data_IF_689084211848
#
_entry.id   IF_689084211848
#
_cell.length_a   1.000
_cell.length_b   1.000
_cell.length_c   1.000
_cell.angle_alpha   90.00
_cell.angle_beta   90.00
_cell.angle_gamma   90.00
#
_symmetry.space_group_name_H-M   'P 1'
#
loop_
_entity.id
_entity.type
_entity.pdbx_description
1 polymer ?
#
# COMPACT_ATOMS: atom_id res chain seq x y z
N UNK A 1 -20.36 -7.56 20.97
CA UNK A 1 -20.49 -6.46 20.14
C UNK A 1 -19.46 -5.01 20.39
N UNK A 2 -19.87 -4.75 21.87
CA UNK A 2 -18.98 -3.67 22.63
C UNK A 2 -17.71 -3.89 22.17
N UNK A 3 -16.83 -4.91 22.22
CA UNK A 3 -15.65 -5.32 22.68
C UNK A 3 -15.04 -5.06 20.88
N UNK A 4 -15.59 -5.85 20.05
CA UNK A 4 -14.67 -5.46 18.64
C UNK A 4 -14.38 -3.57 18.32
N UNK A 5 -15.78 -2.95 18.55
CA UNK A 5 -15.84 -1.70 18.20
C UNK A 5 -14.81 -0.76 18.59
N UNK A 6 -14.54 -0.90 20.30
CA UNK A 6 -13.44 -0.35 20.89
C UNK A 6 -12.36 -0.45 20.21
N UNK A 7 -11.93 -1.58 20.00
CA UNK A 7 -10.77 -2.36 19.00
C UNK A 7 -10.34 -1.18 17.82
N UNK A 8 -11.08 -1.56 16.50
CA UNK A 8 -11.28 -0.43 16.12
C UNK A 8 -11.26 0.50 15.85
N UNK A 9 -11.92 1.44 17.62
CA UNK A 9 -11.63 2.70 17.40
C UNK A 9 -10.50 3.19 17.63
N UNK A 10 -9.43 2.46 18.32
CA UNK A 10 -8.06 2.30 19.26
C UNK A 10 -7.38 2.33 18.07
N UNK A 11 -7.76 1.78 17.01
CA UNK A 11 -6.82 1.51 15.76
C UNK A 11 -7.38 1.98 14.34
N UNK A 12 -8.16 2.95 14.67
CA UNK A 12 -8.62 3.99 13.46
C UNK A 12 -7.74 5.35 14.04
N UNK A 13 -7.62 5.42 15.78
CA UNK A 13 -7.55 6.78 16.31
C UNK A 13 -5.58 6.36 16.50
N UNK A 14 -5.08 5.54 16.66
CA UNK A 14 -3.49 4.79 16.47
C UNK A 14 -3.16 5.26 14.31
N UNK A 15 -3.93 5.23 13.62
CA UNK A 15 -3.71 5.04 11.98
C UNK A 15 -3.64 6.57 11.71
N UNK A 16 -4.54 7.16 12.58
CA UNK A 16 -4.38 8.85 12.22
C UNK A 16 -3.70 9.68 13.00
N UNK A 17 -3.20 9.56 14.27
CA UNK A 17 -2.19 9.57 14.64
C UNK A 17 -1.24 9.37 14.24
N UNK A 18 -0.13 8.67 13.93
CA UNK A 18 0.79 8.15 12.83
C UNK A 18 0.41 8.48 11.52
N UNK A 19 -0.71 8.70 10.69
CA UNK A 19 -0.31 9.49 9.20
C UNK A 19 -0.32 11.09 9.58
N UNK A 20 -0.54 11.74 10.45
CA UNK A 20 -0.59 13.12 10.89
C UNK A 20 0.96 13.41 11.34
N UNK A 21 1.54 12.36 12.79
CA UNK A 21 2.67 12.98 13.62
C UNK A 21 3.68 12.26 13.41
N UNK A 22 3.48 10.73 12.16
CA UNK A 22 4.36 9.88 12.53
C UNK A 22 4.82 9.01 14.00
N UNK A 23 5.47 7.78 13.47
CA UNK A 23 5.35 6.83 15.00
C UNK A 23 5.75 7.50 16.19
N UNK A 24 6.80 8.51 16.18
CA UNK A 24 7.07 9.04 17.42
C UNK A 24 6.69 9.94 18.02
N UNK A 25 5.37 11.01 17.47
CA UNK A 25 4.66 12.02 17.51
C UNK A 25 3.20 11.25 17.86
N UNK A 26 2.73 9.67 18.09
CA UNK A 26 1.82 9.05 18.70
C UNK A 26 2.14 8.11 19.56
N UNK A 27 2.15 8.54 20.59
CA UNK A 27 2.34 8.37 21.72
C UNK A 27 1.34 7.31 22.50
N UNK A 28 0.91 6.12 22.90
CA UNK A 28 -0.13 5.39 23.57
C UNK A 28 -0.90 5.86 24.22
N UNK A 29 -0.69 7.10 25.21
CA UNK A 29 -1.09 8.44 25.77
C UNK A 29 -2.31 9.27 24.87
N UNK A 30 -1.62 9.47 23.48
CA UNK A 30 -2.62 10.08 22.78
C UNK A 30 -3.54 9.47 21.48
N UNK A 31 -3.07 8.01 21.47
CA UNK A 31 -4.38 7.23 20.98
C UNK A 31 -4.99 6.87 22.37
N UNK A 32 -4.57 6.70 23.39
CA UNK A 32 -5.84 6.44 24.32
C UNK A 32 -6.76 8.25 24.66
N UNK A 33 -6.30 8.94 24.36
CA UNK A 33 -6.79 9.90 24.53
C UNK A 33 -7.76 10.61 22.93
N UNK A 34 -7.39 10.43 22.00
CA UNK A 34 -8.40 10.20 20.80
C UNK A 34 -9.16 9.15 20.23
N UNK A 35 -9.06 8.07 21.09
CA UNK A 35 -9.98 7.42 21.03
C UNK A 35 -11.00 6.84 22.45
N UNK A 36 -10.78 8.13 23.30
CA UNK A 36 -11.64 8.15 24.07
C UNK A 36 -12.19 7.19 25.07
N UNK A 37 -10.55 6.70 25.63
CA UNK A 37 -10.32 5.14 26.16
C UNK A 37 -9.45 5.69 27.69
N UNK A 38 -9.80 5.00 28.55
CA UNK A 38 -8.16 5.09 29.55
C UNK A 38 -7.15 4.06 29.38
N UNK A 39 -5.78 4.91 29.49
CA UNK A 39 -4.55 4.16 28.56
C UNK A 39 -4.64 2.69 29.13
N UNK A 40 -4.72 2.29 30.33
CA UNK A 40 -4.48 0.96 30.39
C UNK A 40 -5.65 0.53 29.67
N UNK A 41 -6.32 0.85 28.86
CA UNK A 41 -7.92 -0.18 28.30
C UNK A 41 -7.21 -0.17 26.84
N UNK A 42 -6.13 0.31 26.90
CA UNK A 42 -5.44 -0.01 24.77
C UNK A 42 -4.66 -1.50 25.67
N UNK A 43 -4.13 -1.45 26.87
CA UNK A 43 -2.71 -2.46 26.80
C UNK A 43 -3.82 -4.09 27.13
N UNK A 44 -5.24 -3.79 27.07
CA UNK A 44 -6.08 -5.08 27.11
C UNK A 44 -6.02 -5.40 25.59
N UNK A 45 -5.86 -5.03 24.68
CA UNK A 45 -6.46 -5.15 23.70
C UNK A 45 -5.10 -5.57 22.52
N UNK A 46 -4.38 -4.48 23.23
CA UNK A 46 -2.83 -4.64 22.22
C UNK A 46 -1.35 -4.64 22.92
N UNK A 47 -0.78 -5.80 23.02
CA UNK A 47 0.35 -6.16 24.26
C UNK A 47 1.39 -4.58 24.09
N UNK A 48 1.60 -3.85 22.77
CA UNK A 48 2.39 -3.11 22.44
C UNK A 48 2.08 -2.05 21.65
N UNK A 49 2.85 -1.05 21.85
CA UNK A 49 2.62 -0.09 20.10
C UNK A 49 2.56 -0.95 18.94
N UNK A 50 3.77 -1.85 18.56
CA UNK A 50 4.82 -2.42 17.47
C UNK A 50 3.19 -3.45 17.11
N UNK A 51 2.88 -4.50 18.47
CA UNK A 51 1.61 -5.19 17.53
C UNK A 51 0.19 -4.28 17.11
N UNK A 52 0.01 -3.38 17.73
CA UNK A 52 -1.08 -2.18 17.56
C UNK A 52 -0.85 -2.25 15.72
N UNK A 53 0.47 -1.41 15.57
CA UNK A 53 1.23 -0.89 14.42
C UNK A 53 0.75 -2.03 13.39
N UNK A 54 1.53 -3.17 13.57
CA UNK A 54 1.63 -4.51 12.79
C UNK A 54 0.53 -4.70 12.54
N UNK A 55 -0.94 -4.77 13.79
CA UNK A 55 -2.48 -4.95 13.27
C UNK A 55 -2.84 -3.88 12.13
N UNK A 56 -2.57 -2.52 12.52
CA UNK A 56 -3.25 -1.77 11.88
C UNK A 56 -2.60 -1.67 10.22
N UNK A 57 -1.54 -2.20 9.96
CA UNK A 57 -1.08 -2.58 8.77
C UNK A 57 -2.13 -3.92 8.10
N UNK A 58 -1.81 -4.97 8.67
CA UNK A 58 -2.81 -6.26 8.33
C UNK A 58 -3.92 -5.95 7.71
N UNK A 59 -4.77 -5.11 8.99
CA UNK A 59 -6.07 -4.64 8.42
C UNK A 59 -5.95 -3.35 6.95
N UNK A 60 -5.47 -3.03 7.36
CA UNK A 60 -5.14 -2.48 5.80
C UNK A 60 -4.50 -2.73 4.37
N UNK A 61 -3.79 -3.55 4.43
CA UNK A 61 -3.23 -4.46 3.78
C UNK A 61 -4.35 -5.00 2.87
N UNK A 62 -5.30 -5.72 4.02
CA UNK A 62 -6.67 -6.84 4.02
C UNK A 62 -7.97 -5.86 2.83
N UNK A 63 -7.86 -4.70 3.31
CA UNK A 63 -8.91 -3.73 2.63
C UNK A 63 -8.34 -3.34 1.49
N UNK A 64 -7.09 -2.76 1.46
CA UNK A 64 -6.50 -2.59 -0.04
C UNK A 64 -6.80 -3.96 -0.85
N UNK A 65 -6.23 -5.48 -0.76
CA UNK A 65 -6.34 -6.48 -1.58
C UNK A 65 -7.91 -6.56 -1.45
N UNK A 66 -8.89 -6.97 -0.85
CA UNK A 66 -10.23 -6.84 -0.81
C UNK A 66 -10.83 -5.59 -2.23
N UNK A 67 -10.49 -4.88 -1.98
CA UNK A 67 -10.97 -4.17 -2.75
C UNK A 67 -10.11 -3.83 -4.36
N UNK A 68 -9.06 -4.52 -4.09
CA UNK A 68 -8.37 -4.32 -5.57
C UNK A 68 -9.20 -5.56 -6.16
N UNK A 69 -9.19 -6.91 -5.92
CA UNK A 69 -9.74 -8.59 -6.06
C UNK A 69 -11.24 -7.80 -6.50
N UNK A 70 -11.85 -6.90 -6.26
CA UNK A 70 -13.51 -6.78 -6.49
C UNK A 70 -13.62 -6.99 -8.10
N UNK A 71 -12.73 -6.26 -8.96
CA UNK A 71 -13.25 -6.13 -10.83
C UNK A 71 -11.91 -7.14 -11.47
N UNK A 72 -10.94 -7.70 -10.53
CA UNK A 72 -9.82 -8.15 -10.99
C UNK A 72 -9.57 -9.93 -11.53
N UNK A 73 -9.53 -10.21 -12.70
CA UNK A 73 -9.88 -11.14 -13.50
C UNK A 73 -8.08 -11.40 -13.81
N UNK A 74 -7.93 -12.18 -13.93
CA UNK A 74 -6.81 -13.17 -14.35
C UNK A 74 -6.61 -13.67 -15.81
N UNK A 75 -8.04 -13.79 -16.08
CA UNK A 75 -8.27 -14.39 -17.85
C UNK A 75 -7.91 -13.02 -18.43
N UNK A 76 -7.27 -11.64 -18.11
CA UNK A 76 -7.19 -10.60 -19.29
C UNK A 76 -5.16 -10.75 -18.80
N UNK A 77 -4.73 -10.14 -20.25
CA UNK A 77 -3.81 -9.55 -20.60
C UNK A 77 -2.93 -9.31 -19.54
N UNK A 78 -1.77 -9.42 -19.13
CA UNK A 78 -0.67 -9.23 -18.07
C UNK A 78 -0.72 -7.76 -18.35
N UNK A 79 -0.54 -7.02 -19.33
CA UNK A 79 -0.99 -5.18 -19.59
C UNK A 79 -2.07 -5.63 -18.87
N UNK A 80 -3.25 -5.31 -19.21
CA UNK A 80 -4.69 -5.29 -18.66
C UNK A 80 -4.73 -5.33 -17.57
N UNK A 81 -4.04 -6.22 -16.93
CA UNK A 81 -4.16 -6.41 -15.40
C UNK A 81 -3.20 -5.69 -14.57
N UNK A 82 -2.32 -5.22 -15.00
CA UNK A 82 -1.29 -4.02 -14.69
C UNK A 82 -1.79 -2.90 -14.69
N UNK A 83 -2.58 -2.52 -15.77
CA UNK A 83 -3.59 -1.63 -16.12
C UNK A 83 -4.47 -1.22 -14.79
N UNK A 84 -5.09 -2.40 -14.62
CA UNK A 84 -6.30 -2.12 -13.84
C UNK A 84 -5.66 -1.98 -12.26
N UNK A 85 -4.71 -2.82 -11.92
CA UNK A 85 -4.26 -3.12 -10.38
C UNK A 85 -3.39 -1.80 -10.11
N UNK A 86 -3.02 -0.91 -11.22
CA UNK A 86 -2.00 0.56 -10.61
C UNK A 86 -3.44 1.28 -10.82
N UNK A 87 -4.31 1.42 -11.71
CA UNK A 87 -5.60 2.59 -11.65
C UNK A 87 -6.20 2.21 -10.27
N UNK A 88 -6.46 1.08 -9.77
CA UNK A 88 -7.43 0.60 -8.79
C UNK A 88 -6.48 1.32 -7.67
N UNK A 89 -5.50 1.03 -6.99
CA UNK A 89 -4.50 1.39 -6.28
C UNK A 89 -4.43 3.50 -5.72
N UNK A 90 -4.38 4.02 -7.23
CA UNK A 90 -4.39 4.73 -6.90
C UNK A 90 -5.88 5.64 -6.83
N UNK A 91 -6.66 5.19 -7.38
CA UNK A 91 -8.12 5.34 -6.61
C UNK A 91 -8.65 5.32 -5.65
N UNK A 92 -8.08 4.15 -4.78
CA UNK A 92 -8.41 3.39 -3.45
C UNK A 92 -7.62 4.66 -2.52
N UNK A 93 -6.44 4.79 -2.68
CA UNK A 93 -5.49 6.04 -2.15
C UNK A 93 -5.98 7.33 -2.03
N UNK A 94 -6.89 7.63 -3.13
CA UNK A 94 -6.95 9.22 -3.49
C UNK A 94 -8.21 9.38 -2.14
N UNK A 95 -9.27 8.42 -2.31
CA UNK A 95 -10.41 8.28 -1.29
C UNK A 95 -9.91 8.23 0.11
N UNK A 96 -8.90 7.64 0.33
CA UNK A 96 -8.10 7.09 1.48
C UNK A 96 -7.07 7.78 2.19
N UNK A 97 -6.78 9.42 1.69
CA UNK A 97 -5.58 10.03 2.01
C UNK A 97 -5.10 9.75 3.38
N UNK A 98 -4.98 9.26 4.62
CA UNK A 98 -5.39 9.52 6.07
C UNK A 98 -4.24 7.85 5.79
N UNK A 99 -4.74 6.98 5.51
CA UNK A 99 -4.27 5.57 4.80
C UNK A 99 -2.81 5.40 4.40
N UNK A 100 -3.09 6.31 2.56
CA UNK A 100 -1.57 6.22 2.27
C UNK A 100 -0.78 7.22 3.33
N UNK A 101 -0.63 8.24 4.00
CA UNK A 101 -0.10 8.81 4.79
C UNK A 101 0.70 7.92 5.65
N UNK A 102 -0.26 6.81 6.50
CA UNK A 102 0.07 5.84 7.32
C UNK A 102 0.91 5.00 6.80
N UNK A 103 0.65 4.50 5.51
CA UNK A 103 1.48 3.75 4.59
C UNK A 103 3.02 4.19 4.01
N UNK A 104 2.97 5.05 3.64
CA UNK A 104 4.81 5.94 3.55
C UNK A 104 4.95 6.09 4.80
N UNK A 105 4.61 6.43 6.12
CA UNK A 105 5.06 6.51 7.39
C UNK A 105 5.69 4.63 7.80
N UNK A 106 4.80 3.56 7.48
CA UNK A 106 5.27 2.13 7.82
C UNK A 106 6.47 1.70 6.71
N UNK A 107 6.57 2.52 5.48
CA UNK A 107 7.38 1.94 4.59
C UNK A 107 8.81 2.36 4.62
N UNK A 108 8.70 3.72 5.24
CA UNK A 108 10.13 4.03 5.56
C UNK A 108 10.33 4.00 7.09
N UNK A 109 10.08 3.31 7.68
CA UNK A 109 10.23 2.82 9.25
C UNK A 109 11.23 1.29 9.23
N UNK A 110 11.36 1.00 10.44
CA UNK A 110 12.27 -0.08 10.95
C UNK A 110 11.01 -1.08 10.22
N UNK A 111 9.74 -1.01 10.79
CA UNK A 111 8.57 -2.01 10.25
C UNK A 111 8.73 -2.14 9.00
N UNK A 112 8.62 -1.41 7.77
CA UNK A 112 8.51 -1.39 6.36
C UNK A 112 10.20 -1.96 5.78
N UNK A 113 10.63 -1.42 6.57
CA UNK A 113 12.70 -2.58 6.26
C UNK A 113 12.54 -3.92 6.64
N UNK A 114 12.01 -4.42 7.62
CA UNK A 114 11.30 -5.55 8.10
C UNK A 114 10.73 -6.56 7.12
N UNK A 115 9.38 -5.72 7.08
CA UNK A 115 8.42 -6.19 5.42
C UNK A 115 9.22 -6.52 4.45
N UNK A 116 10.23 -5.19 3.86
CA UNK A 116 10.85 -5.35 2.54
C UNK A 116 11.43 -6.47 2.70
N UNK A 117 12.02 -6.79 3.07
CA UNK A 117 13.18 -7.74 3.40
C UNK A 117 12.41 -9.53 3.49
N UNK A 118 11.40 -9.46 4.05
CA UNK A 118 10.66 -10.99 4.22
C UNK A 118 9.77 -10.76 2.79
N UNK A 119 9.63 -10.19 2.51
CA UNK A 119 8.84 -10.13 0.83
C UNK A 119 9.57 -10.25 -0.05
N UNK A 120 10.88 -10.06 0.13
CA UNK A 120 12.32 -10.45 -1.01
C UNK A 120 12.48 -11.29 -0.75
N UNK A 121 12.57 -11.80 0.30
CA UNK A 121 13.53 -13.44 0.64
C UNK A 121 11.83 -14.47 0.65
N UNK A 122 11.12 -13.96 0.70
CA UNK A 122 10.11 -15.17 0.93
C UNK A 122 9.57 -15.67 -0.34
N UNK A 123 9.10 -16.90 -0.90
CA UNK A 123 8.15 -17.22 -1.64
C UNK A 123 7.13 -16.56 -2.07
N UNK A 124 6.45 -16.20 -3.25
CA UNK A 124 5.17 -15.20 -3.51
C UNK A 124 4.32 -15.58 -2.50
N UNK A 125 3.48 -15.14 -1.92
CA UNK A 125 2.09 -14.87 -1.23
C UNK A 125 1.35 -14.87 -2.48
N UNK A 126 -0.11 -15.62 -2.29
CA UNK A 126 -1.41 -15.22 -2.87
C UNK A 126 -2.23 -14.48 -3.08
N UNK A 127 -2.06 -13.50 -1.68
CA UNK A 127 -2.56 -11.75 -1.51
C UNK A 127 -1.41 -10.86 -2.19
N UNK A 128 -0.24 -11.22 -2.22
CA UNK A 128 0.83 -10.55 -2.75
C UNK A 128 0.83 -10.00 -4.90
N UNK A 129 -0.61 -9.64 -5.25
CA UNK A 129 -1.15 -9.12 -6.51
C UNK A 129 0.11 -8.60 -7.69
N UNK A 130 0.54 -7.92 -6.98
CA UNK A 130 1.53 -6.76 -8.31
C UNK A 130 2.69 -7.81 -7.97
N UNK A 131 3.49 -8.14 -7.08
CA UNK A 131 4.75 -9.31 -6.96
C UNK A 131 3.93 -10.64 -8.15
N UNK A 132 3.27 -11.13 -7.54
CA UNK A 132 2.80 -12.22 -8.63
C UNK A 132 2.75 -12.20 -9.79
N UNK A 133 2.07 -10.56 -10.28
CA UNK A 133 1.80 -10.07 -11.72
C UNK A 133 3.24 -9.62 -12.22
N UNK A 134 4.23 -8.92 -11.41
CA UNK A 134 5.47 -8.50 -12.25
C UNK A 134 6.38 -10.31 -12.19
N UNK A 135 6.52 -11.13 -10.96
CA UNK A 135 6.95 -12.09 -11.52
C UNK A 135 6.51 -12.93 -12.83
N UNK A 136 5.32 -13.31 -13.05
CA UNK A 136 4.60 -13.81 -14.27
C UNK A 136 5.28 -13.09 -15.51
N UNK A 137 5.25 -11.75 -15.40
CA UNK A 137 5.46 -10.79 -16.83
C UNK A 137 7.37 -11.41 -17.07
N UNK A 138 8.11 -11.27 -15.67
CA UNK A 138 9.42 -11.75 -16.29
C UNK A 138 9.66 -13.27 -16.65
N UNK A 139 9.04 -13.98 -15.85
CA UNK A 139 8.72 -15.27 -16.23
C UNK A 139 8.33 -15.82 -17.58
N UNK A 140 7.39 -15.26 -17.77
CA UNK A 140 7.31 -14.97 -19.36
C UNK A 140 8.15 -14.27 -20.43
N UNK A 141 8.95 -13.36 -20.07
CA UNK A 141 9.62 -12.88 -21.03
C UNK A 141 9.04 -11.29 -21.23
N UNK A 142 7.86 -10.79 -20.99
CA UNK A 142 7.19 -9.64 -21.46
C UNK A 142 7.56 -8.50 -20.64
N UNK A 143 8.31 -8.53 -19.26
CA UNK A 143 8.73 -7.53 -18.90
C UNK A 143 10.25 -7.27 -19.13
N UNK A 144 11.16 -6.40 -18.93
CA UNK A 144 12.47 -6.13 -19.21
C UNK A 144 13.26 -7.45 -18.28
N UNK A 145 14.16 -7.69 -18.74
CA UNK A 145 15.47 -8.28 -18.07
C UNK A 145 15.98 -7.65 -16.67
N UNK A 146 15.55 -7.93 -16.22
CA UNK A 146 15.79 -6.49 -14.65
C UNK A 146 14.98 -7.33 -13.40
N UNK A 147 16.05 -6.91 -11.99
CA UNK A 147 15.63 -7.36 -11.18
C UNK A 147 14.28 -7.05 -10.49
N UNK A 148 13.54 -7.97 -9.76
CA UNK A 148 11.99 -7.69 -9.23
C UNK A 148 12.06 -6.46 -8.89
N UNK A 149 12.97 -5.94 -7.84
CA UNK A 149 12.88 -4.78 -7.01
C UNK A 149 12.91 -3.82 -8.24
N UNK A 150 13.84 -3.59 -9.07
CA UNK A 150 14.07 -2.39 -10.47
C UNK A 150 12.54 -2.56 -10.58
N UNK A 151 11.84 -3.77 -11.32
CA UNK A 151 10.52 -3.24 -12.00
C UNK A 151 9.26 -2.74 -10.57
N UNK A 152 9.73 -3.21 -9.38
CA UNK A 152 8.44 -2.39 -8.44
C UNK A 152 8.85 -0.85 -8.23
N UNK A 153 10.86 -0.70 -8.39
CA UNK A 153 10.73 1.19 -8.50
C UNK A 153 10.47 1.38 -9.74
N UNK A 154 10.26 0.92 -10.96
CA UNK A 154 10.04 1.35 -12.06
C UNK A 154 8.38 2.02 -12.08
N UNK A 155 7.63 0.72 -11.68
CA UNK A 155 6.35 0.34 -11.55
C UNK A 155 5.10 1.26 -10.81
N UNK A 156 5.97 1.71 -9.29
CA UNK A 156 4.95 2.28 -8.25
C UNK A 156 5.40 3.22 -7.60
N UNK A 157 6.89 3.70 -8.37
CA UNK A 157 7.78 4.85 -7.41
C UNK A 157 7.41 6.11 -8.17
N UNK A 158 6.68 6.35 -9.27
CA UNK A 158 6.36 8.15 -10.10
C UNK A 158 4.32 7.70 -9.52
N UNK A 159 3.64 6.31 -9.21
CA UNK A 159 2.27 6.43 -8.58
C UNK A 159 2.37 7.41 -7.39
N UNK A 160 3.59 6.71 -6.35
CA UNK A 160 3.88 7.18 -5.17
C UNK A 160 3.85 8.54 -5.01
N UNK A 161 4.64 8.65 -6.36
CA UNK A 161 5.13 10.49 -6.16
C UNK A 161 4.27 11.05 -6.14
N UNK A 162 2.84 10.99 -7.21
CA UNK A 162 1.79 11.59 -7.99
C UNK A 162 1.23 11.57 -6.86
N UNK A 163 0.60 10.39 -6.12
CA UNK A 163 -0.54 9.82 -5.20
C UNK A 163 -0.25 10.98 -4.18
N UNK A 164 1.30 11.32 -3.64
CA UNK A 164 1.75 12.07 -2.41
C UNK A 164 1.60 13.92 -3.08
N UNK A 165 1.80 13.66 -4.30
CA UNK A 165 1.54 15.33 -5.51
C UNK A 165 0.01 15.79 -4.66
N UNK A 166 -0.23 15.08 -5.17
CA UNK A 166 -1.93 14.93 -5.33
C UNK A 166 -2.56 15.18 -3.71
N UNK A 167 -1.76 14.53 -2.59
CA UNK A 167 -2.60 14.72 -1.27
C UNK A 167 -2.44 15.96 -0.46
N UNK A 168 -0.94 16.46 -0.99
CA UNK A 168 -0.55 17.79 -0.57
C UNK A 168 -1.53 18.70 -1.17
N UNK A 169 -2.21 18.58 -2.14
CA UNK A 169 -3.06 20.09 -3.25
C UNK A 169 -1.45 20.51 -4.16
N UNK A 170 -0.60 20.47 -4.48
CA UNK A 170 0.32 20.27 -5.52
C UNK A 170 0.06 19.69 -7.05
N UNK A 171 -0.54 18.70 -7.28
CA UNK A 171 -1.01 18.30 -8.22
C UNK A 171 -2.46 17.74 -8.13
N UNK A 172 -3.74 17.50 -9.32
CA UNK A 172 -4.60 17.10 -9.68
C UNK A 172 -4.84 15.82 -10.32
N UNK A 173 -4.89 14.87 -9.58
CA UNK A 173 -5.37 13.69 -10.93
C UNK A 173 -6.58 13.46 -10.76
N UNK A 174 -6.63 13.60 -12.18
CA UNK A 174 -7.92 13.72 -13.09
C UNK A 174 -8.08 12.03 -13.96
N UNK A 175 -8.52 11.46 -14.34
CA UNK A 175 -8.81 10.39 -15.02
C UNK A 175 -8.04 10.15 -15.95
N UNK A 176 -7.57 11.57 -16.90
CA UNK A 176 -6.43 11.42 -17.94
C UNK A 176 -5.26 11.17 -17.14
N UNK A 177 -4.75 12.19 -16.43
CA UNK A 177 -3.59 12.19 -15.98
C UNK A 177 -3.03 10.74 -15.19
N UNK A 178 -4.27 9.99 -14.65
CA UNK A 178 -4.17 8.67 -14.25
C UNK A 178 -3.71 7.75 -15.31
N UNK A 179 -4.31 7.66 -16.13
CA UNK A 179 -4.51 6.63 -17.51
C UNK A 179 -3.16 6.87 -17.98
N UNK A 180 -2.58 8.44 -18.53
CA UNK A 180 -0.81 8.66 -18.92
C UNK A 180 -0.01 8.14 -17.86
N UNK A 181 -0.41 8.87 -16.71
CA UNK A 181 0.87 8.05 -15.84
C UNK A 181 1.16 6.38 -15.50
N UNK A 182 -0.06 5.76 -15.68
CA UNK A 182 0.00 4.44 -15.29
C UNK A 182 0.04 3.64 -16.57
N UNK A 183 0.09 3.69 -17.54
CA UNK A 183 0.34 3.60 -19.01
C UNK A 183 2.60 4.47 -19.02
N UNK A 184 2.78 5.22 -18.68
CA UNK A 184 4.38 5.42 -18.94
C UNK A 184 4.62 4.31 -17.86
N UNK A 185 4.38 3.64 -16.58
CA UNK A 185 4.80 3.36 -15.89
C UNK A 185 4.63 1.46 -16.57
N UNK A 186 3.56 1.13 -17.27
CA UNK A 186 3.47 0.04 -17.72
C UNK A 186 5.19 0.44 -19.06
N UNK A 187 5.06 1.15 -20.03
CA UNK A 187 6.22 1.35 -20.85
C UNK A 187 7.46 1.30 -20.13
N UNK A 188 7.53 1.49 -18.75
CA UNK A 188 8.91 1.80 -18.17
C UNK A 188 9.16 0.05 -17.48
N UNK A 189 8.38 -1.03 -17.83
CA UNK A 189 8.54 -1.88 -17.44
C UNK A 189 8.18 -3.41 -18.36
N UNK A 190 8.06 -2.61 -19.67
CA UNK A 190 7.61 -3.77 -20.59
C UNK A 190 8.64 -4.25 -21.38
N UNK A 191 9.22 -5.07 -22.05
CA UNK A 191 9.76 -5.20 -23.05
C UNK A 191 9.93 -4.69 -24.20
N UNK A 192 10.18 -3.79 -24.73
CA UNK A 192 10.48 -3.26 -25.61
C UNK A 192 10.60 -4.52 -26.76
N UNK A 193 9.64 -4.90 -27.99
CA UNK A 193 10.19 -5.48 -28.98
C UNK A 193 10.80 -4.83 -30.03
N UNK A 194 12.47 -5.16 -30.45
CA UNK A 194 13.53 -4.76 -30.77
C UNK A 194 13.03 -4.88 -32.21
N UNK A 195 13.22 -3.66 -32.89
CA UNK A 195 12.79 -3.52 -34.25
C UNK A 195 14.15 -3.73 -34.82
N UNK A 196 14.54 -5.32 -35.32
CA UNK A 196 15.26 -5.96 -36.01
C UNK A 196 15.50 -5.35 -37.21
#
# INVERSE_FOLDING_TARGET
MKNSDKRKEIMQAALELIAEHGFHGAPMAMVADRASVGAGTIYRYFDSKDVLIAEIFSDLEKKVVDYLLQGYSRDRTLRERFIYLSTMIIRYFMDNAIQFRFIEQYMNSPYGVSLRRERLLSKARDIDLFRNLLQEGIDCQALKDLPLTLHFALAFGPILSLLRDHILGFLELDEDLIRKAVEACWDGVRRQDDPG
#
